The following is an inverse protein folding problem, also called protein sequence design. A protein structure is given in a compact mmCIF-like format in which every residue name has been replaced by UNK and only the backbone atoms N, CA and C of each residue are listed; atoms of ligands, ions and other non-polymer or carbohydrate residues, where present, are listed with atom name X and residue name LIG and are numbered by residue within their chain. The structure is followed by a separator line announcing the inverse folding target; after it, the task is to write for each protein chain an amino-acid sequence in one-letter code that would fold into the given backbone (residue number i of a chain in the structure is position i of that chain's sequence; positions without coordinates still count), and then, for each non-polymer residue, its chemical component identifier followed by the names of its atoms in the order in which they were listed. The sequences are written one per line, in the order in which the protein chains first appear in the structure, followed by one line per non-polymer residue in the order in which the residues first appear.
data_IF_025186268827
#
_entry.id   IF_025186268827
#
_cell.length_a   1.000
_cell.length_b   1.000
_cell.length_c   1.000
_cell.angle_alpha   90.00
_cell.angle_beta   90.00
_cell.angle_gamma   90.00
#
_symmetry.space_group_name_H-M   'P 1'
#
loop_
_entity.id
_entity.type
_entity.pdbx_description
1 polymer ?
#
# COMPACT_ATOMS: atom_id res chain seq x y z
N UNK A 1 -12.66 -11.33 -5.52
CA UNK A 1 -13.31 -10.47 -4.37
C UNK A 1 -13.33 -9.38 -4.74
N UNK A 2 -14.63 -8.52 -4.30
CA UNK A 2 -14.63 -7.55 -5.09
C UNK A 2 -14.72 -5.98 -3.82
N UNK A 3 -14.33 -6.45 -3.01
CA UNK A 3 -14.29 -5.34 -2.13
C UNK A 3 -13.00 -5.64 -1.82
N UNK A 4 -12.17 -4.12 -1.52
CA UNK A 4 -10.87 -4.61 -0.41
C UNK A 4 -10.59 -3.55 0.71
N UNK A 5 -10.49 -3.96 1.62
CA UNK A 5 -10.18 -2.86 2.89
C UNK A 5 -8.86 -2.83 3.12
N UNK A 6 -8.11 -1.79 3.43
CA UNK A 6 -6.76 -1.85 4.02
C UNK A 6 -6.86 -0.76 4.91
N UNK A 7 -5.45 -0.18 5.87
CA UNK A 7 -5.58 0.71 6.33
C UNK A 7 -3.75 1.43 6.14
N UNK A 8 -3.70 2.48 5.69
CA UNK A 8 -2.66 2.81 5.46
C UNK A 8 -1.64 3.52 7.12
N UNK A 9 -1.08 2.86 7.24
CA UNK A 9 -0.58 3.06 8.58
C UNK A 9 1.05 3.91 8.21
N UNK A 10 1.26 4.50 9.30
CA UNK A 10 2.78 5.56 9.77
C UNK A 10 3.09 4.34 11.28
N UNK A 11 4.18 4.06 10.98
CA UNK A 11 4.78 2.79 12.46
C UNK A 11 3.46 2.04 12.92
N UNK A 12 2.67 2.38 14.04
CA UNK A 12 1.97 1.67 14.56
C UNK A 12 0.20 2.86 14.70
N UNK A 13 0.45 4.11 13.88
CA UNK A 13 -0.46 4.79 13.97
C UNK A 13 -1.43 5.02 12.55
N UNK A 14 -2.72 4.55 12.35
CA UNK A 14 -3.20 4.68 11.68
C UNK A 14 -3.54 6.21 10.51
N UNK A 15 -2.95 6.56 9.82
CA UNK A 15 -3.11 7.30 8.79
C UNK A 15 -4.24 7.53 8.07
N UNK A 16 -4.86 6.73 7.71
CA UNK A 16 -6.25 6.40 6.78
C UNK A 16 -6.97 4.82 6.64
N UNK A 17 -7.73 5.22 6.65
CA UNK A 17 -9.25 3.81 6.00
C UNK A 17 -9.28 3.74 4.56
N UNK A 18 -9.24 3.01 3.93
CA UNK A 18 -8.98 2.76 2.58
C UNK A 18 -10.12 1.69 1.71
N UNK A 19 -11.15 1.96 1.20
CA UNK A 19 -12.01 0.98 0.78
C UNK A 19 -12.22 1.42 -0.60
N UNK A 20 -11.77 -0.14 -1.37
CA UNK A 20 -11.59 -0.24 -2.78
C UNK A 20 -13.07 -1.18 -3.11
N UNK A 21 -13.84 -0.62 -3.96
CA UNK A 21 -15.01 -1.39 -4.30
C UNK A 21 -14.68 -1.45 -6.13
N UNK A 22 -14.51 -2.89 -6.24
CA UNK A 22 -13.68 -2.98 -7.67
C UNK A 22 -14.92 -3.50 -8.47
N UNK A 23 -15.96 -4.26 -7.79
CA UNK A 23 -17.44 -3.94 -8.84
C UNK A 23 -17.90 -2.45 -9.52
N UNK A 24 -17.66 -1.66 -8.40
CA UNK A 24 -18.20 -0.37 -8.74
C UNK A 24 -17.27 0.85 -9.62
N UNK A 25 -16.29 0.45 -9.28
CA UNK A 25 -14.95 0.76 -9.43
C UNK A 25 -15.04 2.36 -8.27
N UNK A 26 -15.28 1.98 -7.20
CA UNK A 26 -15.21 3.28 -6.13
C UNK A 26 -14.17 3.29 -5.46
N UNK A 27 -13.33 4.27 -4.40
CA UNK A 27 -12.47 4.26 -4.05
C UNK A 27 -12.82 5.18 -2.71
N UNK A 28 -13.08 4.83 -1.51
CA UNK A 28 -13.17 5.65 -0.53
C UNK A 28 -12.24 5.78 0.72
N UNK A 29 -11.85 6.59 0.93
CA UNK A 29 -10.50 7.19 2.40
C UNK A 29 -11.42 7.87 3.45
N UNK A 30 -10.61 7.63 4.48
CA UNK A 30 -11.25 8.52 5.71
C UNK A 30 -9.76 8.83 5.90
N UNK A 31 -9.05 9.85 6.69
CA UNK A 31 -7.80 10.53 6.63
C UNK A 31 -8.45 10.77 8.17
N UNK A 32 -7.06 10.19 8.91
CA UNK A 32 -6.67 11.06 10.12
C UNK A 32 -5.64 11.45 10.60
N UNK A 33 -5.02 11.73 9.46
CA UNK A 33 -3.92 13.05 9.53
C UNK A 33 -3.93 14.28 9.04
N UNK A 34 -3.83 15.55 9.30
CA UNK A 34 -4.08 16.16 8.40
C UNK A 34 -2.74 16.61 7.74
N UNK A 35 -1.19 15.86 7.99
CA UNK A 35 -0.44 16.06 7.26
C UNK A 35 -0.76 15.04 5.52
N UNK A 36 -0.27 16.14 4.54
CA UNK A 36 -1.14 15.06 3.57
C UNK A 36 0.32 14.49 2.85
N UNK A 37 1.38 14.62 3.55
CA UNK A 37 2.43 13.67 3.35
C UNK A 37 2.08 12.16 3.64
N UNK A 38 1.68 12.35 5.04
CA UNK A 38 0.85 10.60 4.99
C UNK A 38 -0.18 9.97 4.67
N UNK A 39 -0.66 10.89 3.71
CA UNK A 39 -2.00 10.48 3.18
C UNK A 39 -1.82 9.69 1.96
N UNK A 40 -2.78 8.65 1.80
CA UNK A 40 -2.29 7.79 1.20
C UNK A 40 -2.37 8.34 -0.48
N UNK A 41 -3.46 9.11 -0.38
CA UNK A 41 -3.75 9.92 -1.80
C UNK A 41 -3.74 11.64 -1.34
N UNK A 42 -2.52 12.12 -0.82
CA UNK A 42 -2.10 13.04 -0.61
C UNK A 42 -3.88 14.25 -0.14
N UNK A 43 -3.34 15.59 -1.02
CA UNK A 43 -4.49 16.59 -1.24
C UNK A 43 -5.91 15.92 -2.03
N UNK A 44 -6.04 14.54 -2.44
CA UNK A 44 -7.00 14.49 -3.40
C UNK A 44 -8.43 14.17 -2.50
N UNK A 45 -9.08 14.55 -3.04
CA UNK A 45 -10.72 14.25 -2.03
C UNK A 45 -11.77 13.43 -3.40
N UNK A 46 -11.38 13.71 -4.31
CA UNK A 46 -12.35 12.75 -5.18
C UNK A 46 -11.71 11.87 -5.58
N UNK A 47 -11.68 10.38 -5.15
CA UNK A 47 -10.93 9.61 -5.90
C UNK A 47 -11.12 8.21 -6.82
N UNK A 48 -10.71 8.37 -8.06
CA UNK A 48 -11.02 7.38 -8.56
C UNK A 48 -10.10 5.86 -8.40
N UNK A 49 -10.49 4.93 -9.44
CA UNK A 49 -9.16 4.02 -9.44
C UNK A 49 -7.61 3.75 -9.85
N UNK A 50 -7.87 5.09 -10.59
CA UNK A 50 -6.67 5.19 -11.34
C UNK A 50 -5.50 5.99 -10.27
N UNK A 51 -6.40 6.73 -9.47
CA UNK A 51 -5.76 6.97 -7.64
C UNK A 51 -5.08 5.48 -7.27
N UNK A 52 -6.43 4.93 -6.76
CA UNK A 52 -5.49 4.26 -6.35
C UNK A 52 -4.31 3.34 -6.58
N UNK A 53 -4.45 2.83 -7.96
CA UNK A 53 -3.64 2.15 -8.92
C UNK A 53 -2.24 3.01 -9.05
N UNK A 54 -2.42 4.18 -8.55
CA UNK A 54 -0.99 4.94 -8.70
C UNK A 54 -0.50 4.94 -7.27
N UNK A 55 -1.46 4.90 -6.59
CA UNK A 55 -0.76 4.73 -4.87
C UNK A 55 -0.12 3.10 -5.05
N UNK A 56 -0.83 2.24 -5.42
CA UNK A 56 0.06 0.97 -5.46
C UNK A 56 1.21 0.89 -5.61
N UNK A 57 1.38 1.58 -7.12
CA UNK A 57 2.53 1.84 -8.13
C UNK A 57 3.93 2.71 -7.03
N UNK A 58 3.21 3.39 -6.26
CA UNK A 58 3.99 4.63 -5.61
C UNK A 58 4.90 3.91 -4.50
N UNK A 59 4.36 2.26 -3.69
CA UNK A 59 4.78 1.91 -2.71
C UNK A 59 5.20 -0.17 -3.27
N UNK A 60 5.39 0.38 -4.75
CA UNK A 60 6.19 -0.71 -5.42
C UNK A 60 7.71 -0.59 -5.84
N UNK A 61 8.72 -1.68 -5.54
CA UNK A 61 9.53 -1.64 -6.79
C UNK A 61 9.14 -1.02 -8.42
N UNK A 62 10.39 -0.52 -8.93
CA UNK A 62 9.77 -0.13 -10.27
C UNK A 62 9.93 -1.04 -11.22
N UNK A 63 9.24 -0.66 -12.57
CA UNK A 63 8.78 -2.12 -12.85
C UNK A 63 10.76 -2.11 -13.89
N UNK A 64 10.93 -1.29 -14.34
CA UNK A 64 12.33 -1.17 -14.93
C UNK A 64 13.38 -1.50 -14.28
N UNK A 65 13.30 -1.85 -12.80
CA UNK A 65 14.62 -1.85 -11.88
C UNK A 65 15.02 -3.33 -12.92
N UNK A 66 16.44 -3.00 -12.55
CA UNK A 66 17.28 -4.10 -13.22
C UNK A 66 17.15 -5.70 -13.36
N UNK A 67 16.72 -5.76 -11.79
CA UNK A 67 16.89 -6.99 -10.64
C UNK A 67 15.08 -7.24 -10.48
N UNK A 68 14.47 -7.10 -11.25
CA UNK A 68 13.03 -7.23 -11.18
C UNK A 68 12.49 -8.66 -11.10
N UNK A 69 12.85 -9.30 -12.29
CA UNK A 69 12.59 -10.60 -12.21
C UNK A 69 13.19 -11.18 -10.61
N UNK A 70 14.32 -11.43 -10.22
CA UNK A 70 14.45 -11.68 -8.99
C UNK A 70 14.06 -11.59 -8.17
N UNK A 71 13.88 -10.08 -8.24
CA UNK A 71 12.60 -9.55 -7.11
C UNK A 71 11.46 -10.08 -6.35
N UNK A 72 10.61 -10.40 -8.11
CA UNK A 72 9.31 -10.82 -8.44
C UNK A 72 9.61 -12.74 -7.69
N UNK A 73 10.59 -13.17 -8.39
CA UNK A 73 10.47 -14.50 -8.00
C UNK A 73 10.94 -14.55 -6.25
N UNK A 74 11.83 -14.18 -5.69
CA UNK A 74 11.75 -14.00 -4.42
C UNK A 74 10.63 -13.52 -3.50
N UNK A 75 9.20 -13.01 -4.03
CA UNK A 75 7.98 -13.21 -3.43
C UNK A 75 7.53 -13.74 -3.87
N UNK A 76 7.63 -14.77 -4.56
CA UNK A 76 6.96 -15.81 -5.07
C UNK A 76 5.57 -15.18 -6.09
N UNK A 77 6.01 -14.48 -6.85
CA UNK A 77 4.94 -13.70 -7.85
C UNK A 77 5.75 -14.23 -9.61
N UNK A 78 5.05 -14.43 -10.32
CA UNK A 78 5.20 -14.53 -11.49
C UNK A 78 5.36 -13.66 -12.76
N UNK A 79 4.33 -12.79 -12.02
CA UNK A 79 4.12 -11.16 -12.79
C UNK A 79 4.26 -9.92 -11.94
N UNK A 80 4.62 -8.79 -12.59
CA UNK A 80 4.67 -7.44 -11.53
C UNK A 80 2.98 -7.29 -11.64
N UNK A 81 2.73 -7.14 -10.31
CA UNK A 81 1.32 -6.82 -10.30
C UNK A 81 1.33 -5.99 -9.15
N UNK A 82 1.27 -4.67 -9.01
CA UNK A 82 1.02 -3.39 -7.91
C UNK A 82 0.66 -4.13 -6.59
N UNK A 83 -0.68 -4.40 -7.04
CA UNK A 83 -1.36 -5.02 -5.71
C UNK A 83 -0.80 -6.41 -4.94
N UNK A 84 -0.17 -7.44 -5.61
CA UNK A 84 0.26 -8.75 -5.33
C UNK A 84 1.33 -7.96 -4.62
N UNK A 85 2.18 -7.59 -5.08
CA UNK A 85 3.46 -6.87 -4.28
C UNK A 85 3.52 -6.39 -3.44
N UNK A 86 2.55 -5.26 -2.64
CA UNK A 86 2.13 -4.59 -1.98
C UNK A 86 1.57 -6.09 -0.92
N UNK A 87 0.93 -6.47 -1.58
CA UNK A 87 0.19 -7.86 -0.79
C UNK A 87 1.53 -8.43 -0.11
N UNK A 88 2.42 -8.65 -0.52
CA UNK A 88 3.86 -9.24 -0.07
C UNK A 88 4.44 -8.21 1.16
N UNK A 89 5.09 -7.35 -0.22
CA UNK A 89 5.77 -6.48 1.15
C UNK A 89 5.17 -5.63 1.95
N UNK A 90 3.85 -5.08 1.87
CA UNK A 90 2.83 -4.45 2.88
C UNK A 90 3.70 -2.90 2.57
N UNK A 91 4.31 -2.84 1.11
CA UNK A 91 4.37 -1.42 0.80
C UNK A 91 5.48 -0.66 1.41
N UNK A 92 6.11 -1.70 2.00
CA UNK A 92 7.56 -0.55 2.88
C UNK A 92 7.78 -0.04 2.36
N UNK A 93 8.75 1.27 2.86
CA UNK A 93 9.95 1.39 1.78
C UNK A 93 11.35 1.56 3.10
N UNK A 94 12.09 1.85 2.37
CA UNK A 94 13.33 2.25 3.67
C UNK A 94 13.46 3.76 3.83
N UNK A 95 12.75 5.01 2.81
CA UNK A 95 12.61 6.19 3.16
C UNK A 95 11.57 6.67 3.74
N UNK A 96 10.86 5.61 4.00
CA UNK A 96 9.76 5.86 5.35
C UNK A 96 9.08 5.35 5.99
N UNK A 97 8.64 5.61 6.88
CA UNK A 97 7.62 4.70 7.97
C UNK A 97 6.09 4.07 7.69
N UNK A 98 5.98 4.58 6.33
CA UNK A 98 4.59 3.95 5.71
C UNK A 98 4.66 2.61 5.26
N UNK A 99 3.03 2.07 5.56
CA UNK A 99 3.00 0.65 5.10
C UNK A 99 1.42 0.60 5.13
N UNK A 100 1.04 -0.79 4.91
CA UNK A 100 -0.10 -1.17 4.35
C UNK A 100 -0.62 -2.12 4.93
N UNK A 101 -1.69 -2.33 5.83
CA UNK A 101 -2.00 -3.05 6.50
C UNK A 101 -3.63 -3.19 6.01
N UNK A 102 -3.77 -5.09 5.42
CA UNK A 102 -4.47 -5.54 4.98
C UNK A 102 -5.81 -5.70 5.84
N UNK A 103 -7.45 -5.94 5.95
CA UNK A 103 -7.92 -6.24 6.73
C UNK A 103 -8.14 -7.58 7.29
N UNK A 104 -8.09 -7.96 8.49
CA UNK A 104 -7.51 -9.10 8.92
C UNK A 104 -6.36 -9.26 9.35
N UNK A 105 -5.50 -8.80 9.36
CA UNK A 105 -4.28 -8.87 9.70
C UNK A 105 -3.93 -8.18 10.75
N UNK A 106 -3.32 -8.99 12.05
CA UNK A 106 -2.16 -8.25 13.19
C UNK A 106 -0.54 -8.28 12.91
N UNK A 107 -0.23 -6.98 12.83
CA UNK A 107 0.82 -6.83 12.03
C UNK A 107 1.52 -5.52 13.58
N UNK A 108 2.46 -5.65 13.98
CA UNK A 108 3.15 -4.52 14.68
C UNK A 108 4.33 -4.43 14.02
N UNK A 109 4.35 -2.65 13.84
CA UNK A 109 5.16 -2.41 13.18
C UNK A 109 6.98 -2.78 13.62
N UNK A 110 7.47 -2.55 15.03
CA UNK A 110 8.59 -3.10 14.93
C UNK A 110 9.06 -4.40 14.69
N UNK A 111 7.81 -5.19 15.00
CA UNK A 111 8.01 -7.06 15.01
C UNK A 111 8.08 -7.35 13.18
N UNK A 112 7.14 -6.88 12.79
CA UNK A 112 6.80 -7.34 11.68
C UNK A 112 6.87 -6.56 10.31
N UNK A 113 7.31 -5.61 10.05
CA UNK A 113 7.18 -3.99 8.97
C UNK A 113 8.46 -3.59 8.90
N UNK A 114 9.24 -3.38 9.98
CA UNK A 114 10.42 -2.46 10.22
C UNK A 114 11.55 -3.76 9.69
N UNK A 115 12.06 -2.28 8.24
CA UNK A 115 13.07 -2.95 7.40
C UNK A 115 14.77 -3.08 8.23
N UNK A 116 14.87 -2.30 9.41
CA UNK A 116 16.04 -1.58 9.85
C UNK A 116 16.14 -1.08 11.71
N UNK A 117 17.02 -1.30 12.00
CA UNK A 117 16.73 -0.56 13.19
C UNK A 117 17.50 0.69 13.49
#
# INVERSE_FOLDING_TARGET
MEILKFQYMHKDIVAADVVVDYRNKQVSCVNYTEDITLRPFGAVTQLSMRDFERFLENRCFPRERRNCKQLLADLGLEYYTPLGIVRKTHGRQLEDFSWVKFEGEDLDYERDIKLRD
#
